data_IF_989446766174
#
_entry.id   IF_989446766174
#
_cell.length_a   1.000
_cell.length_b   1.000
_cell.length_c   1.000
_cell.angle_alpha   90.00
_cell.angle_beta   90.00
_cell.angle_gamma   90.00
#
_symmetry.space_group_name_H-M   'P 1'
#
loop_
_entity.id
_entity.type
_entity.pdbx_description
1 polymer ?
#
# COMPACT_ATOMS: atom_id res chain seq x y z
N UNK A 1 7.85 26.18 -23.92
CA UNK A 1 7.89 25.01 -23.45
C UNK A 1 7.63 25.55 -21.94
N UNK A 2 6.67 25.53 -21.47
CA UNK A 2 6.12 26.06 -20.18
C UNK A 2 6.87 25.81 -18.98
N UNK A 3 7.34 26.93 -18.03
CA UNK A 3 8.55 26.67 -17.18
C UNK A 3 8.37 25.20 -16.29
N UNK A 4 7.09 25.30 -16.13
CA UNK A 4 6.53 24.02 -14.82
C UNK A 4 6.72 23.11 -15.54
N UNK A 5 7.04 22.84 -16.74
CA UNK A 5 6.96 21.26 -17.59
C UNK A 5 8.44 21.15 -17.35
N UNK A 6 9.29 21.75 -17.95
CA UNK A 6 10.78 21.58 -17.52
C UNK A 6 11.61 21.02 -16.05
N UNK A 7 10.53 21.85 -14.93
CA UNK A 7 11.00 21.80 -14.09
C UNK A 7 10.39 20.09 -13.63
N UNK A 8 9.59 19.72 -13.92
CA UNK A 8 8.96 18.75 -13.55
C UNK A 8 9.34 17.28 -14.16
N UNK A 9 10.39 17.44 -15.31
CA UNK A 9 11.15 16.82 -16.30
C UNK A 9 12.29 16.46 -15.59
N UNK A 10 12.26 17.51 -14.77
CA UNK A 10 14.35 17.90 -14.41
C UNK A 10 13.90 17.20 -12.71
N UNK A 11 12.93 17.14 -11.97
CA UNK A 11 12.51 16.77 -10.88
C UNK A 11 12.15 15.19 -11.23
N UNK A 12 11.88 14.62 -12.32
CA UNK A 12 11.40 13.19 -12.69
C UNK A 12 12.81 12.66 -12.84
N UNK A 13 13.50 13.37 -13.62
CA UNK A 13 14.84 12.48 -14.32
C UNK A 13 16.10 12.53 -12.97
N UNK A 14 15.96 13.45 -12.03
CA UNK A 14 16.65 13.59 -10.63
C UNK A 14 16.11 12.45 -9.90
N UNK A 15 15.37 11.24 -10.13
CA UNK A 15 14.94 10.70 -8.92
C UNK A 15 15.95 8.89 -9.44
N UNK A 16 17.29 9.36 -9.57
CA UNK A 16 18.46 8.61 -9.79
C UNK A 16 18.88 7.32 -9.00
N UNK A 17 18.20 7.75 -7.85
CA UNK A 17 18.48 6.87 -6.48
C UNK A 17 17.60 6.47 -6.14
N UNK A 18 17.53 5.35 -5.82
CA UNK A 18 16.68 4.13 -5.71
C UNK A 18 15.80 4.35 -3.64
N UNK A 19 16.98 4.64 -2.74
CA UNK A 19 16.53 5.64 -1.28
C UNK A 19 15.92 6.70 -1.60
N UNK A 20 16.23 7.28 -2.81
CA UNK A 20 15.39 8.93 -2.67
C UNK A 20 14.04 8.80 -3.29
N UNK A 21 14.28 7.90 -4.28
CA UNK A 21 12.64 7.19 -4.90
C UNK A 21 11.63 6.93 -4.34
N UNK A 22 12.47 5.76 -3.27
CA UNK A 22 11.80 4.53 -2.18
C UNK A 22 11.00 5.83 -0.73
N UNK A 23 12.01 6.81 -0.35
CA UNK A 23 11.52 7.80 0.53
C UNK A 23 10.06 9.18 0.34
N UNK A 24 10.75 9.22 -0.99
CA UNK A 24 9.26 10.08 -1.64
C UNK A 24 8.22 9.58 -1.93
N UNK A 25 8.38 7.95 -2.02
CA UNK A 25 7.40 7.35 -2.57
C UNK A 25 6.38 7.03 -1.23
N UNK A 26 7.48 6.36 0.27
CA UNK A 26 6.85 5.59 0.95
C UNK A 26 5.81 7.11 1.94
N UNK A 27 6.10 8.51 1.56
CA UNK A 27 5.93 9.92 1.88
C UNK A 27 3.93 10.05 1.19
N UNK A 28 3.74 9.20 0.45
CA UNK A 28 2.70 9.23 -0.49
C UNK A 28 1.59 8.12 0.41
N UNK A 29 2.02 7.39 1.39
CA UNK A 29 1.10 6.34 2.42
C UNK A 29 0.98 7.20 3.49
N UNK A 30 1.19 8.15 3.53
CA UNK A 30 0.92 9.04 5.23
C UNK A 30 -0.63 9.01 5.58
N UNK A 31 -0.34 8.03 6.44
CA UNK A 31 -1.79 8.00 7.37
C UNK A 31 -2.18 9.42 7.69
N UNK A 32 -3.88 9.55 7.36
CA UNK A 32 -4.66 11.00 7.87
C UNK A 32 -4.65 10.29 9.01
N UNK A 33 -4.33 11.41 10.55
CA UNK A 33 -4.55 11.59 11.31
C UNK A 33 -6.08 10.55 12.64
N UNK A 34 -7.06 10.94 11.77
CA UNK A 34 -7.99 9.92 11.83
C UNK A 34 -8.17 8.62 11.93
N UNK A 35 -7.59 8.58 10.60
CA UNK A 35 -7.05 6.71 10.32
C UNK A 35 -5.99 6.42 10.96
N UNK A 36 -4.93 6.99 11.49
CA UNK A 36 -3.92 6.65 12.58
C UNK A 36 -4.63 6.39 14.00
N UNK A 37 -5.99 7.45 14.47
CA UNK A 37 -6.62 6.96 15.74
C UNK A 37 -7.70 5.74 15.52
N UNK A 38 -7.86 5.35 14.54
CA UNK A 38 -9.21 4.54 14.21
C UNK A 38 -8.33 3.24 13.98
N UNK A 39 -6.70 3.01 13.86
CA UNK A 39 -6.00 1.88 13.67
C UNK A 39 -6.07 1.99 15.08
N UNK A 40 -5.23 2.93 15.89
CA UNK A 40 -4.92 2.58 17.38
C UNK A 40 -6.21 2.21 17.97
N UNK A 41 -7.29 2.47 17.71
CA UNK A 41 -8.66 2.20 18.76
C UNK A 41 -8.72 0.15 18.05
N UNK A 42 -8.64 0.24 16.86
CA UNK A 42 -8.63 -0.69 16.24
C UNK A 42 -7.91 -1.95 16.80
N UNK A 43 -6.71 -1.71 17.21
CA UNK A 43 -5.78 -2.74 17.76
C UNK A 43 -5.68 -2.68 19.04
N UNK A 44 -6.06 -1.65 20.04
CA UNK A 44 -6.45 -2.06 20.88
C UNK A 44 -7.75 -2.82 21.53
N UNK A 45 -8.64 -2.82 20.63
CA UNK A 45 -9.57 -3.52 20.59
C UNK A 45 -9.50 -5.18 20.28
N UNK A 46 -8.65 -5.15 19.24
CA UNK A 46 -7.91 -6.77 19.08
C UNK A 46 -7.19 -7.44 19.87
N UNK A 47 -6.26 -6.40 20.63
CA UNK A 47 -5.47 -6.99 21.95
C UNK A 47 -6.27 -7.44 22.93
N UNK A 48 -6.99 -6.36 23.08
CA UNK A 48 -8.37 -6.89 24.33
C UNK A 48 -8.82 -8.19 24.29
N UNK A 49 -9.54 -8.44 23.28
CA UNK A 49 -10.16 -9.93 22.73
C UNK A 49 -9.44 -10.90 22.75
N UNK A 50 -7.99 -10.39 22.27
CA UNK A 50 -6.84 -11.38 21.94
C UNK A 50 -6.72 -12.47 23.76
N UNK A 51 -6.18 -11.08 24.39
CA UNK A 51 -6.32 -11.14 25.86
C UNK A 51 -7.35 -11.98 26.62
N UNK A 52 -8.55 -11.51 26.62
CA UNK A 52 -9.65 -12.10 27.41
C UNK A 52 -9.85 -13.24 27.26
N UNK A 53 -10.17 -13.34 25.61
CA UNK A 53 -11.30 -14.59 24.99
C UNK A 53 -10.86 -15.53 24.25
N UNK A 54 -9.98 -14.75 23.32
CA UNK A 54 -9.74 -15.94 21.91
C UNK A 54 -8.14 -16.84 22.48
N UNK A 55 -6.69 -15.65 23.64
CA UNK A 55 -5.98 -17.27 23.74
C UNK A 55 -6.37 -18.74 25.00
N UNK A 56 -7.77 -18.20 25.16
CA UNK A 56 -8.15 -19.78 26.07
C UNK A 56 -8.68 -20.30 25.26
N UNK A 57 -8.87 -20.36 23.93
CA UNK A 57 -10.00 -21.26 23.12
C UNK A 57 -8.63 -21.49 21.91
N UNK A 58 -8.05 -20.80 21.77
CA UNK A 58 -7.15 -21.12 20.49
C UNK A 58 -5.49 -21.95 21.08
N UNK A 59 -5.24 -23.06 19.71
CA UNK A 59 -3.61 -23.01 20.01
C UNK A 59 -3.36 -21.78 18.84
N UNK A 60 -2.52 -21.13 19.62
CA UNK A 60 -1.53 -19.97 19.00
C UNK A 60 -1.33 -19.82 17.94
N UNK A 61 0.11 -20.71 17.50
CA UNK A 61 0.63 -21.11 16.48
C UNK A 61 -0.47 -21.67 15.40
N UNK A 62 -1.08 -22.40 15.38
CA UNK A 62 -2.16 -22.96 14.53
C UNK A 62 -2.38 -21.87 14.23
N UNK A 63 -3.78 -20.93 14.54
CA UNK A 63 -4.08 -20.08 14.13
C UNK A 63 -3.32 -19.02 13.56
N UNK A 64 -2.69 -18.83 13.85
CA UNK A 64 -1.82 -17.93 13.25
C UNK A 64 -1.41 -18.01 12.09
N UNK A 65 -1.10 -19.72 11.92
CA UNK A 65 -0.85 -20.34 10.64
C UNK A 65 -1.81 -19.79 9.66
N UNK A 66 -3.21 -20.28 10.12
CA UNK A 66 -4.07 -19.99 9.32
C UNK A 66 -4.36 -18.60 9.04
N UNK A 67 -4.25 -17.38 10.04
CA UNK A 67 -4.89 -15.79 9.55
C UNK A 67 -2.98 -15.59 8.72
N UNK A 68 -2.17 -16.00 9.10
CA UNK A 68 -0.95 -15.41 7.72
C UNK A 68 -1.17 -16.18 6.15
N UNK A 69 -1.58 -17.58 6.03
CA UNK A 69 -2.03 -18.09 5.17
C UNK A 69 -3.26 -17.41 4.21
N UNK A 70 -4.13 -17.22 4.94
CA UNK A 70 -5.31 -16.21 4.09
C UNK A 70 -4.66 -14.96 3.84
N UNK A 71 -4.06 -13.96 4.84
CA UNK A 71 -3.73 -13.00 4.55
C UNK A 71 -2.62 -13.02 3.13
N UNK A 72 -1.94 -14.16 2.43
CA UNK A 72 -0.81 -14.22 1.99
C UNK A 72 -1.97 -14.33 0.92
N UNK A 73 -2.99 -15.34 0.76
CA UNK A 73 -3.86 -15.29 -0.39
C UNK A 73 -4.22 -13.96 -1.22
N UNK A 74 -4.71 -13.41 0.05
CA UNK A 74 -5.49 -12.00 -0.36
C UNK A 74 -4.62 -11.07 -0.84
N UNK A 75 -3.48 -10.79 -0.10
CA UNK A 75 -2.40 -10.22 -0.68
C UNK A 75 -1.81 -10.32 -2.00
N UNK A 76 -1.73 -11.48 -2.47
CA UNK A 76 -0.79 -11.86 -3.71
C UNK A 76 -2.29 -11.27 -4.49
N UNK A 77 -3.34 -11.79 -4.32
CA UNK A 77 -4.36 -11.44 -5.40
C UNK A 77 -4.39 -10.23 -5.73
N UNK A 78 -4.76 -9.00 -4.25
CA UNK A 78 -4.51 -7.35 -4.49
C UNK A 78 -3.38 -7.38 -5.33
N UNK A 79 -1.78 -8.09 -5.08
CA UNK A 79 -0.67 -7.38 -5.60
C UNK A 79 -0.78 -7.25 -7.09
N UNK A 80 -1.31 -8.34 -7.72
CA UNK A 80 -1.48 -8.29 -9.34
C UNK A 80 -2.47 -7.22 -9.99
N UNK A 81 -3.80 -6.98 -8.71
CA UNK A 81 -4.55 -6.26 -9.18
C UNK A 81 -3.82 -4.82 -8.96
N UNK A 82 -3.04 -4.69 -8.08
CA UNK A 82 -1.89 -3.29 -7.95
C UNK A 82 -1.13 -3.58 -9.35
N UNK A 83 -0.06 -3.73 -9.50
CA UNK A 83 0.29 -4.07 -10.99
C UNK A 83 -0.48 -4.02 -11.85
N UNK A 84 -1.20 -4.54 -12.05
CA UNK A 84 -2.47 -4.11 -13.54
C UNK A 84 -3.07 -3.02 -13.58
N UNK A 85 -3.24 -2.27 -12.40
CA UNK A 85 -3.68 -0.88 -12.55
C UNK A 85 -2.47 0.12 -12.71
N UNK A 86 -1.33 -0.75 -11.95
CA UNK A 86 -0.31 0.64 -12.50
C UNK A 86 0.65 0.46 -14.08
N UNK A 87 0.00 -0.58 -14.66
CA UNK A 87 0.24 -0.42 -16.18
C UNK A 87 -0.31 -0.24 -16.79
N UNK A 88 -2.06 0.23 -16.71
CA UNK A 88 -2.90 0.96 -16.89
C UNK A 88 -2.37 2.13 -16.67
N UNK A 89 -2.14 3.11 -15.75
CA UNK A 89 -1.33 3.91 -15.41
C UNK A 89 -0.44 4.43 -16.14
N UNK A 90 0.57 3.57 -16.86
CA UNK A 90 1.71 3.76 -17.84
C UNK A 90 1.16 3.90 -19.45
N UNK A 91 0.45 2.65 -19.69
CA UNK A 91 -0.40 3.19 -20.73
C UNK A 91 -1.04 4.29 -20.73
N UNK A 92 -2.07 4.84 -20.09
CA UNK A 92 -2.80 6.11 -20.43
C UNK A 92 -1.94 7.73 -20.16
N UNK A 93 -1.20 7.33 -19.80
CA UNK A 93 -0.41 8.48 -19.36
C UNK A 93 0.71 8.15 -20.64
N UNK A 94 0.21 8.81 -21.74
CA UNK A 94 0.96 9.30 -22.90
C UNK A 94 0.29 10.71 -23.76
N UNK A 95 1.17 10.87 -24.64
CA UNK A 95 0.41 12.15 -25.34
C UNK A 95 0.24 13.35 -24.46
N UNK A 96 -0.72 13.78 -24.91
CA UNK A 96 -1.97 14.99 -24.29
C UNK A 96 -2.01 15.02 -22.85
N UNK A 97 -2.13 13.48 -22.27
CA UNK A 97 -2.58 13.16 -20.93
C UNK A 97 -1.37 13.21 -20.16
N UNK A 98 -0.24 12.86 -20.45
CA UNK A 98 1.35 13.22 -20.10
C UNK A 98 1.33 14.74 -19.82
N UNK A 99 1.14 15.47 -20.98
CA UNK A 99 1.34 17.09 -20.80
C UNK A 99 0.81 17.48 -19.68
N UNK A 100 -0.58 17.43 -19.56
CA UNK A 100 -1.78 17.68 -18.51
C UNK A 100 -1.20 17.80 -17.28
N UNK A 101 -0.30 16.62 -16.88
CA UNK A 101 -0.66 16.25 -15.76
C UNK A 101 0.97 16.75 -15.45
N UNK A 102 2.06 17.00 -16.04
CA UNK A 102 3.13 17.58 -15.91
C UNK A 102 2.61 18.85 -16.04
N UNK A 103 2.00 19.68 -16.43
CA UNK A 103 1.57 21.29 -16.43
C UNK A 103 1.05 21.59 -14.64
N UNK A 104 0.45 20.68 -14.37
CA UNK A 104 -0.33 20.70 -12.88
C UNK A 104 0.59 20.59 -12.13
N UNK A 105 1.60 21.74 -11.28
CA UNK A 105 2.31 21.80 -10.52
C UNK A 105 1.74 22.00 -8.93
N UNK A 106 2.01 21.39 -8.37
CA UNK A 106 1.54 21.85 -7.16
C UNK A 106 2.33 21.54 -5.88
N UNK A 107 2.72 22.55 -4.98
CA UNK A 107 3.96 22.60 -4.04
C UNK A 107 5.11 20.95 -4.45
N UNK A 108 5.19 21.26 -5.49
CA UNK A 108 7.30 21.17 -5.70
C UNK A 108 6.73 19.91 -6.68
N UNK A 109 5.80 19.15 -6.59
CA UNK A 109 5.48 17.85 -7.73
C UNK A 109 4.22 17.97 -8.86
N UNK A 110 4.71 17.29 -9.93
CA UNK A 110 3.87 16.87 -10.90
C UNK A 110 2.91 16.26 -10.38
N UNK A 111 1.28 16.16 -11.33
CA UNK A 111 0.54 15.39 -11.05
C UNK A 111 0.72 13.79 -11.17
N UNK A 112 1.79 13.95 -12.68
CA UNK A 112 2.54 12.85 -13.22
C UNK A 112 2.97 11.81 -11.56
N UNK A 113 4.20 13.06 -10.89
CA UNK A 113 4.70 12.39 -9.97
C UNK A 113 4.38 11.46 -8.81
N UNK A 114 2.89 12.26 -8.70
CA UNK A 114 2.27 12.06 -7.44
C UNK A 114 1.81 10.80 -7.75
N UNK A 115 1.01 10.59 -9.22
CA UNK A 115 0.46 9.38 -9.05
C UNK A 115 1.10 8.17 -9.41
N UNK A 116 2.54 8.62 -10.35
CA UNK A 116 4.28 7.47 -10.11
C UNK A 116 4.52 7.37 -8.87
N UNK A 117 4.63 7.59 -8.22
CA UNK A 117 5.34 7.38 -6.67
C UNK A 117 3.87 6.78 -5.56
N UNK A 118 2.94 7.19 -6.11
CA UNK A 118 1.98 6.42 -5.38
C UNK A 118 1.83 4.90 -5.18
N UNK A 119 1.71 4.70 -6.95
CA UNK A 119 1.62 3.57 -7.63
C UNK A 119 2.65 2.35 -7.03
N UNK A 120 4.08 3.36 -7.50
CA UNK A 120 5.35 2.63 -6.79
C UNK A 120 5.14 2.21 -5.84
N UNK A 121 4.42 2.72 -4.64
CA UNK A 121 4.89 2.68 -3.16
C UNK A 121 3.88 1.74 -2.90
N UNK A 122 2.29 1.57 -3.33
CA UNK A 122 1.61 0.40 -2.96
C UNK A 122 1.71 -0.33 -3.66
N UNK A 123 2.79 -0.61 -4.54
CA UNK A 123 2.94 -1.82 -5.06
C UNK A 123 4.50 -2.28 -4.01
N UNK A 124 5.27 -1.44 -3.99
CA UNK A 124 6.01 -1.81 -2.64
C UNK A 124 5.74 -2.39 -1.29
N UNK A 125 5.12 -1.76 -0.55
CA UNK A 125 3.79 -2.24 0.74
C UNK A 125 3.35 -3.61 0.35
N UNK A 126 2.79 -4.34 -0.94
CA UNK A 126 1.98 -5.47 -1.25
C UNK A 126 2.88 -6.51 -1.38
N UNK A 127 4.38 -5.99 -2.21
CA UNK A 127 5.56 -6.56 -2.08
C UNK A 127 6.03 -7.17 -0.51
N UNK A 128 6.41 -6.33 -0.44
CA UNK A 128 7.36 -6.35 1.20
C UNK A 128 6.02 -6.97 2.01
N UNK A 129 4.46 -7.04 2.25
CA UNK A 129 3.82 -7.99 3.03
C UNK A 129 4.44 -9.25 2.62
N UNK A 130 4.06 -9.83 1.22
CA UNK A 130 4.26 -11.11 1.02
C UNK A 130 5.31 -11.46 1.43
N UNK A 131 6.91 -10.99 1.34
CA UNK A 131 7.84 -11.22 1.75
C UNK A 131 7.72 -12.03 3.36
N UNK A 132 7.33 -10.47 4.42
CA UNK A 132 7.10 -10.81 5.73
C UNK A 132 6.39 -12.54 6.03
N UNK A 133 5.24 -12.74 5.38
CA UNK A 133 4.00 -13.50 5.29
C UNK A 133 5.31 -14.39 5.00
N UNK A 134 5.57 -14.42 3.61
CA UNK A 134 6.47 -15.89 3.33
C UNK A 134 7.70 -16.25 4.24
N UNK A 135 8.57 -15.02 5.13
CA UNK A 135 9.46 -15.59 5.83
C UNK A 135 8.59 -16.26 7.60
N UNK A 136 7.35 -15.57 7.84
CA UNK A 136 7.09 -15.86 8.90
C UNK A 136 5.97 -17.29 8.74
N UNK A 137 5.40 -17.53 7.77
CA UNK A 137 4.93 -18.90 7.10
C UNK A 137 6.39 -20.30 7.66
N UNK A 138 7.72 -19.94 6.96
CA UNK A 138 8.83 -20.81 7.36
C UNK A 138 8.76 -21.06 8.87
N UNK A 139 9.02 -19.66 9.30
CA UNK A 139 9.05 -19.66 10.86
C UNK A 139 8.09 -20.76 11.54
N UNK A 140 6.87 -20.10 11.27
CA UNK A 140 5.70 -21.08 12.24
C UNK A 140 5.63 -22.63 11.76
N UNK A 141 5.94 -22.73 10.67
CA UNK A 141 6.10 -24.19 9.79
C UNK A 141 7.17 -24.87 10.47
N UNK A 142 8.04 -24.68 10.88
CA UNK A 142 9.13 -25.10 11.76
C UNK A 142 9.05 -25.22 12.83
N UNK A 143 7.94 -25.03 13.75
CA UNK A 143 7.83 -24.82 15.30
C UNK A 143 6.56 -25.69 15.64
N UNK A 144 6.23 -26.36 16.90
CA UNK A 144 5.74 -27.04 17.28
C UNK A 144 4.38 -26.47 17.41
N UNK A 145 3.05 -26.50 17.36
CA UNK A 145 1.79 -26.20 17.56
C UNK A 145 1.21 -25.68 18.92
N UNK A 146 2.21 -26.40 19.80
CA UNK A 146 2.47 -26.05 21.47
C UNK A 146 3.39 -25.34 22.02
N UNK A 147 4.57 -24.83 21.26
CA UNK A 147 5.38 -24.24 21.10
C UNK A 147 4.80 -22.83 21.88
N UNK A 148 6.46 -22.46 23.05
CA UNK A 148 5.95 -21.12 23.74
C UNK A 148 7.40 -20.66 24.02
N UNK A 149 7.72 -19.58 24.73
CA UNK A 149 9.28 -19.19 24.96
C UNK A 149 9.51 -19.74 26.51
N UNK A 150 10.44 -20.51 26.38
CA UNK A 150 10.93 -21.27 27.85
C UNK A 150 11.17 -20.85 29.05
N UNK A 151 11.88 -19.47 28.64
CA UNK A 151 12.31 -18.16 29.70
C UNK A 151 10.90 -17.62 29.72
N UNK A 152 10.27 -17.72 29.56
CA UNK A 152 8.59 -16.41 29.76
C UNK A 152 8.06 -17.38 30.93
N UNK A 153 7.45 -16.95 31.61
CA UNK A 153 6.05 -17.25 32.53
C UNK A 153 4.75 -17.42 31.39
N UNK A 154 3.59 -18.39 31.14
CA UNK A 154 2.29 -18.46 30.35
C UNK A 154 1.88 -16.87 30.54
N UNK A 155 1.85 -16.20 31.69
CA UNK A 155 0.73 -14.93 31.37
C UNK A 155 1.81 -14.19 30.43
N UNK A 156 3.23 -13.85 30.38
CA UNK A 156 3.93 -12.87 29.77
C UNK A 156 4.19 -13.35 27.87
N UNK A 157 3.71 -14.82 28.18
CA UNK A 157 4.42 -15.02 26.75
C UNK A 157 2.86 -15.61 26.14
N UNK A 158 1.40 -15.42 26.98
CA UNK A 158 -0.09 -14.99 26.13
C UNK A 158 -0.13 -13.42 25.83
N UNK A 159 0.63 -12.91 26.99
CA UNK A 159 0.63 -11.06 26.57
C UNK A 159 0.92 -10.86 25.40
N UNK A 160 2.76 -11.16 24.60
CA UNK A 160 3.50 -11.26 23.60
C UNK A 160 2.79 -11.23 22.82
N UNK A 161 2.18 -12.53 22.77
CA UNK A 161 1.42 -13.32 21.52
C UNK A 161 0.10 -12.06 21.04
N UNK A 162 -0.72 -12.24 22.20
CA UNK A 162 -1.58 -11.21 21.65
C UNK A 162 -1.35 -9.59 21.50
N UNK A 163 0.31 -8.86 21.36
CA UNK A 163 0.33 -7.84 21.04
C UNK A 163 0.76 -8.02 20.06
N UNK A 164 1.68 -9.31 19.36
CA UNK A 164 2.40 -9.55 18.03
C UNK A 164 1.10 -9.82 17.39
N UNK A 165 0.01 -10.42 17.51
CA UNK A 165 -0.67 -10.74 16.84
C UNK A 165 -2.05 -9.85 16.25
N UNK A 166 -2.15 -9.22 17.10
CA UNK A 166 -3.01 -7.49 17.11
C UNK A 166 -2.42 -6.71 16.01
N UNK A 167 -1.19 -6.17 16.24
CA UNK A 167 -0.25 -5.91 15.32
C UNK A 167 -0.14 -5.96 13.84
N UNK A 168 0.26 -7.30 13.77
CA UNK A 168 0.03 -8.29 12.25
C UNK A 168 -1.47 -7.75 11.73
N UNK A 169 -2.36 -8.27 12.42
CA UNK A 169 -3.86 -7.93 11.72
C UNK A 169 -3.90 -6.63 11.72
N UNK A 170 -3.99 -5.61 12.47
CA UNK A 170 -3.35 -4.07 12.35
C UNK A 170 -3.19 -3.66 10.75
N UNK A 171 -1.77 -4.40 10.96
CA UNK A 171 -0.73 -4.04 9.59
C UNK A 171 -1.35 -4.79 8.56
N UNK A 172 -1.96 -5.62 8.10
CA UNK A 172 -2.86 -6.02 7.08
C UNK A 172 -3.85 -5.27 6.82
N UNK A 173 -5.01 -5.15 8.01
CA UNK A 173 -6.00 -4.50 7.42
C UNK A 173 -5.89 -2.71 6.76
N UNK A 174 -4.50 -2.12 7.56
CA UNK A 174 -3.79 -1.33 6.95
C UNK A 174 -3.68 -1.14 5.51
N UNK A 175 -3.22 -2.22 4.97
CA UNK A 175 -2.68 -2.55 3.64
C UNK A 175 -3.97 -2.34 2.72
N UNK A 176 -4.73 -3.29 3.05
CA UNK A 176 -6.31 -3.10 2.45
C UNK A 176 -7.43 -1.92 2.63
N UNK A 177 -7.12 -1.35 3.20
CA UNK A 177 -7.67 0.02 3.49
C UNK A 177 -7.20 0.69 2.16
N UNK A 178 -5.81 1.07 1.87
CA UNK A 178 -4.85 1.37 0.42
C UNK A 178 -5.78 1.28 -0.70
N UNK A 179 -6.13 0.24 -1.02
CA UNK A 179 -7.25 -0.65 -1.83
C UNK A 179 -8.03 0.52 -2.12
N UNK A 180 -8.65 1.13 -0.93
CA UNK A 180 -10.11 2.42 -1.49
C UNK A 180 -8.76 3.38 -2.15
N UNK A 181 -8.10 3.68 -1.70
CA UNK A 181 -7.25 5.35 -2.40
C UNK A 181 -6.74 4.54 -3.82
N UNK A 182 -6.60 3.53 -3.82
CA UNK A 182 -5.45 3.03 -5.31
C UNK A 182 -6.80 3.53 -6.06
N UNK A 183 -8.06 2.58 -5.70
CA UNK A 183 -9.73 2.64 -6.63
C UNK A 183 -9.77 3.92 -6.75
N UNK A 184 -10.09 4.92 -6.49
CA UNK A 184 -10.24 6.20 -6.65
C UNK A 184 -8.90 6.89 -7.21
N UNK A 185 -7.68 6.46 -6.96
CA UNK A 185 -6.31 7.55 -8.31
C UNK A 185 -6.74 6.36 -9.49
N UNK A 186 -7.33 5.49 -9.76
CA UNK A 186 -7.21 5.02 -11.20
C UNK A 186 -8.41 5.47 -11.81
N UNK A 187 -9.30 5.80 -10.84
CA UNK A 187 -11.01 6.62 -11.71
C UNK A 187 -10.17 8.04 -11.98
N UNK A 188 -9.52 8.72 -10.77
CA UNK A 188 -9.32 10.31 -11.32
C UNK A 188 -8.47 10.31 -12.58
N UNK A 189 -7.14 9.36 -12.55
CA UNK A 189 -6.61 8.73 -14.04
C UNK A 189 -7.49 8.67 -14.99
N UNK A 190 -8.05 7.60 -15.22
CA UNK A 190 -9.13 7.23 -16.30
C UNK A 190 -10.09 8.86 -16.52
N UNK A 191 -10.46 9.51 -15.63
CA UNK A 191 -11.07 10.96 -16.17
C UNK A 191 -9.97 11.82 -16.85
N UNK A 192 -9.31 12.03 -16.32
CA UNK A 192 -8.17 12.90 -16.71
C UNK A 192 -7.88 12.86 -17.85
N UNK A 193 -7.34 11.40 -18.40
CA UNK A 193 -7.34 10.64 -20.02
C UNK A 193 -8.08 11.26 -20.64
N UNK A 194 -9.79 10.90 -20.13
CA UNK A 194 -10.75 10.92 -21.33
C UNK A 194 -10.89 12.52 -21.97
N UNK A 195 -10.77 13.55 -20.79
CA UNK A 195 -10.69 14.32 -21.18
C UNK A 195 -9.66 15.45 -21.26
N UNK A 196 -8.38 15.12 -21.50
CA UNK A 196 -7.58 15.06 -22.18
C UNK A 196 -7.48 14.67 -23.34
N UNK A 197 -8.39 13.45 -23.95
CA UNK A 197 -8.72 12.95 -25.18
C UNK A 197 -9.55 13.72 -26.09
N UNK A 198 -10.55 14.20 -25.43
CA UNK A 198 -11.92 14.97 -25.71
C UNK A 198 -11.45 16.24 -26.36
N UNK A 199 -10.45 17.04 -25.24
CA UNK A 199 -10.35 17.95 -26.00
C UNK A 199 -9.03 18.25 -27.19
N UNK A 200 -8.20 17.20 -27.11
CA UNK A 200 -7.28 16.81 -28.14
C UNK A 200 -8.01 16.70 -29.34
N UNK A 201 -9.11 15.61 -29.35
CA UNK A 201 -10.53 15.65 -30.71
C UNK A 201 -10.85 17.33 -30.73
N UNK A 202 -11.38 18.38 -29.79
CA UNK A 202 -11.97 19.17 -30.24
C UNK A 202 -10.77 20.43 -31.45
N UNK A 203 -9.93 20.21 -30.72
CA UNK A 203 -8.31 20.86 -31.48
C UNK A 203 -8.26 20.90 -32.19
N UNK A 204 -8.38 19.42 -32.97
CA UNK A 204 -7.96 18.90 -33.98
C UNK A 204 -9.22 19.22 -35.32
N UNK A 205 -10.55 19.31 -34.61
CA UNK A 205 -11.51 19.51 -35.42
C UNK A 205 -11.66 21.35 -36.11
N UNK A 206 -10.95 21.97 -34.57
CA UNK A 206 -10.70 23.28 -35.17
C UNK A 206 -9.46 23.92 -35.71
N UNK A 207 -8.87 22.76 -36.69
CA UNK A 207 -7.31 23.52 -37.12
C UNK A 207 -7.66 21.87 -38.70
N UNK A 208 -8.64 22.84 -39.30
CA UNK A 208 -8.87 22.16 -40.74
C UNK A 208 -7.18 22.11 -41.15
#
# INVERSE_FOLDING_TARGET
>A
MNDNIKESIKNILGDNSFNKLLFNSIAMLKLSRRRKLGLVLLWVLLFVLYMLVFNKHIDAIKSTKDIVGNAQSIIVSLFSVVITGYAIFQALTNGKTLIAMLKVNREKMSKFQEYNYFFFSISLLYLFIIIINFITSIFLNNIPDKWSLSFLDKKTNDTFYSVLVSLYIVFILNALIEMKSFVYNLYQLFSTHAVASAIQQIDKEKSP
#
